data_IF_081270705897
#
_entry.id   IF_081270705897
#
_cell.length_a   1.000
_cell.length_b   1.000
_cell.length_c   1.000
_cell.angle_alpha   90.00
_cell.angle_beta   90.00
_cell.angle_gamma   90.00
#
_symmetry.space_group_name_H-M   'P 1'
#
loop_
_entity.id
_entity.type
_entity.pdbx_description
1 polymer ?
#
# COMPACT_ATOMS: atom_id res chain seq x y z
N UNK A 1 48.86 49.11 -0.17
CA UNK A 1 47.82 49.00 1.29
C UNK A 1 46.69 49.68 0.74
N UNK A 2 45.25 49.23 0.19
CA UNK A 2 45.04 47.75 0.94
C UNK A 2 43.76 47.35 -0.29
N UNK A 3 44.43 45.47 -0.50
CA UNK A 3 43.11 45.09 -1.30
C UNK A 3 41.57 44.64 -0.67
N UNK A 4 40.35 44.85 -0.65
CA UNK A 4 39.41 44.17 -0.68
C UNK A 4 38.56 44.50 -2.36
N UNK A 5 38.00 43.86 -3.26
CA UNK A 5 38.06 42.32 -2.75
C UNK A 5 36.72 41.95 -2.43
N UNK A 6 35.47 42.21 -3.65
CA UNK A 6 34.25 41.68 -3.30
C UNK A 6 33.63 41.25 -4.54
N UNK A 7 34.30 40.11 -4.36
CA UNK A 7 33.01 38.76 -5.63
C UNK A 7 32.34 38.24 -4.55
N UNK A 8 30.85 38.29 -5.68
CA UNK A 8 30.04 37.05 -5.80
C UNK A 8 29.76 36.77 -4.34
N UNK A 9 27.99 36.49 -5.14
CA UNK A 9 27.19 35.19 -4.56
C UNK A 9 25.72 36.24 -4.95
N UNK A 10 25.60 36.48 -6.42
CA UNK A 10 23.76 36.24 -6.69
C UNK A 10 23.75 34.66 -6.12
N UNK A 11 22.39 34.85 -5.57
CA UNK A 11 21.68 33.78 -4.99
C UNK A 11 21.08 33.38 -6.33
N UNK A 12 21.57 32.28 -6.93
CA UNK A 12 21.08 31.51 -8.02
C UNK A 12 19.92 30.38 -7.60
N UNK A 13 18.54 31.42 -7.27
CA UNK A 13 17.37 30.95 -7.46
C UNK A 13 17.14 29.78 -8.49
N UNK A 14 17.82 28.55 -8.01
CA UNK A 14 17.65 27.35 -8.63
C UNK A 14 15.88 27.42 -9.02
N UNK A 15 15.49 27.26 -10.24
CA UNK A 15 14.04 27.08 -10.50
C UNK A 15 13.22 25.93 -9.72
N UNK A 16 12.53 26.41 -8.94
CA UNK A 16 12.00 25.18 -7.96
C UNK A 16 11.15 24.38 -9.59
N UNK A 17 11.64 23.47 -10.10
CA UNK A 17 10.64 22.77 -10.73
C UNK A 17 9.61 21.72 -10.24
N UNK A 18 8.87 22.50 -10.95
CA UNK A 18 7.16 21.77 -10.01
C UNK A 18 6.94 20.27 -10.58
N UNK A 19 6.44 19.53 -10.08
CA UNK A 19 6.21 18.56 -10.35
C UNK A 19 5.83 17.84 -11.78
N UNK A 20 5.85 17.91 -12.99
CA UNK A 20 5.18 17.28 -13.68
C UNK A 20 4.51 16.31 -14.10
N UNK A 21 2.69 16.61 -13.48
CA UNK A 21 1.78 15.50 -13.78
C UNK A 21 1.37 15.06 -14.88
N UNK A 22 1.18 14.07 -15.82
CA UNK A 22 0.80 13.52 -16.59
C UNK A 22 -0.91 12.82 -16.78
N UNK A 23 -1.66 13.19 -17.14
CA UNK A 23 -2.64 12.63 -17.25
C UNK A 23 -3.25 11.98 -18.65
N UNK A 24 -3.47 10.80 -18.54
CA UNK A 24 -4.15 10.16 -19.80
C UNK A 24 -5.24 9.23 -19.66
N UNK A 25 -6.24 10.07 -20.40
CA UNK A 25 -8.03 9.46 -20.66
C UNK A 25 -7.91 8.56 -21.68
N UNK A 26 -8.44 7.36 -22.23
CA UNK A 26 -8.98 6.88 -22.96
C UNK A 26 -8.83 6.94 -24.36
N UNK A 27 -8.29 8.31 -25.33
CA UNK A 27 -8.98 8.35 -26.52
C UNK A 27 -7.47 8.34 -26.90
N UNK A 28 -6.31 8.98 -26.82
CA UNK A 28 -5.56 8.80 -28.07
C UNK A 28 -3.77 8.02 -26.85
N UNK A 29 -2.76 6.98 -27.50
CA UNK A 29 -1.79 6.73 -26.74
C UNK A 29 -0.93 8.15 -27.60
N UNK A 30 -0.45 9.76 -26.96
CA UNK A 30 0.11 10.60 -27.45
C UNK A 30 1.84 9.81 -27.64
N UNK A 31 2.51 9.84 -29.24
CA UNK A 31 3.56 9.60 -29.14
C UNK A 31 4.36 10.98 -28.06
N UNK A 32 5.03 10.94 -26.86
CA UNK A 32 5.86 11.86 -26.34
C UNK A 32 7.50 11.48 -26.47
N UNK A 33 8.08 12.57 -26.86
CA UNK A 33 9.18 12.28 -26.91
C UNK A 33 9.97 12.34 -25.84
N UNK A 34 11.20 11.05 -25.83
CA UNK A 34 11.71 10.67 -24.48
C UNK A 34 12.27 12.14 -23.31
N UNK A 35 12.14 12.98 -24.28
CA UNK A 35 12.53 14.64 -22.71
C UNK A 35 11.52 14.79 -22.38
N UNK A 36 10.34 14.72 -22.90
CA UNK A 36 9.32 14.89 -22.14
C UNK A 36 9.11 13.71 -20.96
N UNK A 37 8.79 12.85 -21.55
CA UNK A 37 8.62 11.72 -20.29
C UNK A 37 10.03 11.65 -19.27
N UNK A 38 11.29 12.24 -19.62
CA UNK A 38 12.55 12.06 -18.53
C UNK A 38 11.92 13.10 -17.45
N UNK A 39 10.97 14.05 -17.73
CA UNK A 39 10.43 15.48 -16.57
C UNK A 39 9.21 14.82 -15.74
N UNK A 40 8.51 14.01 -16.49
CA UNK A 40 7.46 13.29 -15.20
C UNK A 40 7.67 12.39 -14.38
N UNK A 41 6.69 13.16 -13.25
CA UNK A 41 7.19 12.92 -11.78
C UNK A 41 6.25 12.40 -11.14
N UNK A 42 4.75 12.57 -11.62
CA UNK A 42 3.63 12.15 -11.58
C UNK A 42 2.98 11.57 -12.81
N UNK A 43 2.63 10.50 -12.77
CA UNK A 43 1.96 9.77 -14.19
C UNK A 43 0.27 8.85 -13.63
N UNK A 44 -0.76 9.64 -13.65
CA UNK A 44 -1.95 9.28 -13.71
C UNK A 44 -2.63 8.57 -14.78
N UNK A 45 -2.80 7.34 -15.21
CA UNK A 45 -3.97 6.66 -16.45
C UNK A 45 -5.38 6.25 -15.74
N UNK A 46 -5.95 6.56 -16.58
CA UNK A 46 -7.30 6.12 -15.83
C UNK A 46 -7.83 5.92 -18.00
N UNK A 47 -8.41 4.37 -17.62
CA UNK A 47 -8.95 4.02 -18.90
C UNK A 47 -9.81 2.71 -19.01
N UNK A 48 -10.91 2.45 -19.63
CA UNK A 48 -11.88 1.36 -19.52
C UNK A 48 -10.86 0.12 -20.25
N UNK A 49 -9.78 0.49 -20.70
CA UNK A 49 -8.75 -0.65 -21.41
C UNK A 49 -7.60 -1.44 -20.52
N UNK A 50 -8.02 -2.67 -20.78
CA UNK A 50 -6.87 -3.19 -20.29
C UNK A 50 -5.15 -2.94 -21.02
N UNK A 51 -5.17 -2.55 -22.32
CA UNK A 51 -4.09 -1.67 -22.61
C UNK A 51 -3.57 -0.55 -21.85
N UNK A 52 -4.20 -0.20 -21.15
CA UNK A 52 -3.40 1.23 -20.17
C UNK A 52 -2.39 0.29 -19.45
N UNK A 53 -2.65 -0.61 -19.10
CA UNK A 53 -1.11 -1.18 -18.08
C UNK A 53 0.20 -1.61 -19.37
N UNK A 54 0.28 -1.67 -20.51
CA UNK A 54 1.06 -1.80 -20.86
C UNK A 54 1.19 -0.50 -21.69
N UNK A 55 0.76 0.45 -21.73
CA UNK A 55 1.14 1.72 -21.81
C UNK A 55 1.62 2.55 -20.89
N UNK A 56 1.40 2.56 -19.34
CA UNK A 56 2.08 2.69 -17.95
C UNK A 56 3.23 1.75 -18.19
N UNK A 57 3.57 0.58 -18.60
CA UNK A 57 4.76 0.22 -19.05
C UNK A 57 5.45 0.69 -19.82
N UNK A 58 5.54 1.06 -20.78
CA UNK A 58 6.08 1.53 -21.96
C UNK A 58 6.71 3.39 -21.38
N UNK A 59 5.60 3.96 -20.50
CA UNK A 59 6.06 5.43 -20.19
C UNK A 59 7.14 4.86 -19.02
N UNK A 60 6.65 4.08 -17.98
CA UNK A 60 7.79 3.45 -16.74
C UNK A 60 8.94 3.34 -17.19
N UNK A 61 9.17 2.44 -18.69
CA UNK A 61 10.77 2.54 -18.96
C UNK A 61 11.11 3.18 -19.44
N UNK A 62 10.35 4.60 -19.87
CA UNK A 62 11.68 5.91 -20.48
C UNK A 62 11.14 6.97 -19.05
N UNK A 63 10.66 6.80 -18.59
CA UNK A 63 10.57 7.88 -17.44
C UNK A 63 11.27 7.74 -15.94
N UNK A 64 12.60 8.65 -16.19
CA UNK A 64 13.13 7.64 -15.43
C UNK A 64 13.60 8.40 -14.07
N UNK A 65 12.61 9.95 -14.41
CA UNK A 65 12.27 10.65 -12.71
C UNK A 65 10.90 10.47 -12.11
N UNK A 66 10.16 9.33 -12.76
CA UNK A 66 8.75 9.02 -12.14
C UNK A 66 8.60 8.52 -10.81
N UNK A 67 8.66 9.30 -9.96
CA UNK A 67 8.28 8.57 -8.71
C UNK A 67 6.73 8.44 -7.87
N UNK A 68 5.45 8.94 -8.78
CA UNK A 68 4.40 8.12 -8.38
C UNK A 68 3.70 8.07 -9.37
N UNK A 69 2.71 7.41 -9.68
CA UNK A 69 2.23 5.86 -10.68
C UNK A 69 1.03 5.39 -10.26
N UNK A 70 -0.51 6.25 -10.65
CA UNK A 70 -1.77 5.65 -10.37
C UNK A 70 -2.12 5.19 -11.63
N UNK A 71 -2.84 4.07 -11.43
CA UNK A 71 -3.41 2.92 -12.54
C UNK A 71 -5.03 2.82 -12.51
N UNK A 72 -6.12 3.59 -12.96
CA UNK A 72 -7.30 3.13 -12.73
C UNK A 72 -7.66 2.56 -14.11
N UNK A 73 -8.51 1.78 -13.56
CA UNK A 73 -9.37 0.80 -14.48
C UNK A 73 -11.03 1.14 -14.75
N UNK A 74 -11.67 1.93 -15.31
CA UNK A 74 -12.93 2.45 -15.62
C UNK A 74 -14.11 1.68 -16.34
N UNK A 75 -14.28 0.53 -16.96
CA UNK A 75 -14.36 0.52 -18.28
C UNK A 75 -15.56 -1.09 -17.98
N UNK A 76 -15.82 -1.61 -19.31
CA UNK A 76 -16.14 -3.18 -19.11
C UNK A 76 -14.38 -3.84 -19.65
N UNK A 77 -14.14 -4.81 -19.39
CA UNK A 77 -12.34 -4.95 -19.89
C UNK A 77 -12.47 -5.99 -21.20
N UNK A 78 -11.70 -4.65 -22.38
CA UNK A 78 -11.39 -5.38 -23.27
C UNK A 78 -9.82 -6.10 -23.22
N UNK A 79 -9.81 -7.01 -23.33
CA UNK A 79 -8.43 -7.94 -23.29
C UNK A 79 -7.52 -6.72 -24.02
N UNK A 80 -6.22 -6.55 -23.48
CA UNK A 80 -4.93 -6.20 -24.05
C UNK A 80 -4.92 -6.40 -26.04
N UNK A 81 -4.68 -5.62 -26.79
CA UNK A 81 -4.73 -6.15 -28.11
C UNK A 81 -3.48 -6.99 -28.58
N UNK A 82 -3.18 -8.00 -28.61
CA UNK A 82 -2.15 -9.10 -29.09
C UNK A 82 -0.65 -8.58 -29.58
N UNK A 83 -1.27 -7.62 -30.27
CA UNK A 83 0.14 -6.55 -31.02
C UNK A 83 0.72 -5.60 -30.33
N UNK A 84 0.14 -5.14 -29.04
CA UNK A 84 0.38 -4.23 -27.82
C UNK A 84 1.17 -4.86 -26.81
N UNK A 85 0.23 -6.49 -26.65
CA UNK A 85 1.42 -7.55 -25.34
C UNK A 85 2.51 -8.27 -26.65
N UNK A 86 2.59 -8.28 -27.85
CA UNK A 86 4.15 -8.54 -28.42
C UNK A 86 5.05 -7.36 -28.33
N UNK A 87 4.32 -6.03 -28.38
CA UNK A 87 5.10 -5.29 -28.49
C UNK A 87 6.12 -4.96 -26.77
N UNK A 88 5.23 -5.43 -25.91
CA UNK A 88 6.64 -5.66 -24.44
C UNK A 88 7.23 -6.37 -24.75
N UNK A 89 7.23 -7.52 -25.45
CA UNK A 89 8.10 -8.53 -25.71
C UNK A 89 8.17 -9.11 -24.35
N UNK A 90 9.40 -10.20 -24.17
CA UNK A 90 9.79 -10.46 -22.64
C UNK A 90 10.25 -9.60 -21.52
N UNK A 91 9.84 -8.52 -22.39
CA UNK A 91 11.35 -7.27 -21.42
C UNK A 91 10.63 -7.09 -19.59
N UNK A 92 11.47 -7.37 -19.12
CA UNK A 92 11.15 -6.79 -17.77
C UNK A 92 11.94 -5.22 -17.75
N UNK A 93 10.45 -4.40 -16.99
CA UNK A 93 10.69 -3.19 -16.67
C UNK A 93 11.09 -2.83 -15.94
N UNK A 94 12.28 -1.62 -15.38
CA UNK A 94 13.02 -1.90 -14.57
C UNK A 94 12.81 0.04 -14.17
N UNK A 95 12.41 0.51 -12.94
CA UNK A 95 12.55 2.17 -12.72
C UNK A 95 12.93 1.84 -11.51
N UNK A 96 14.09 2.58 -11.31
CA UNK A 96 14.59 2.98 -10.14
C UNK A 96 14.07 4.07 -9.02
N UNK A 97 13.40 4.87 -9.60
CA UNK A 97 12.72 6.08 -8.75
C UNK A 97 11.74 6.24 -8.87
N UNK A 98 10.47 5.33 -9.29
CA UNK A 98 9.44 4.83 -8.95
C UNK A 98 8.94 4.57 -7.22
N UNK A 99 8.93 4.96 -6.25
CA UNK A 99 8.30 5.20 -4.88
C UNK A 99 6.86 4.74 -4.56
N UNK A 100 5.78 5.36 -5.60
CA UNK A 100 4.50 4.62 -5.09
C UNK A 100 3.67 4.17 -6.22
N UNK A 101 3.17 3.18 -6.04
CA UNK A 101 2.28 2.73 -7.12
C UNK A 101 0.84 2.57 -6.35
N UNK A 102 -0.38 3.21 -7.13
CA UNK A 102 -1.84 2.61 -6.91
C UNK A 102 -2.31 2.46 -7.81
N UNK A 103 -2.38 0.81 -7.86
CA UNK A 103 -3.73 -0.37 -8.87
C UNK A 103 -5.28 0.50 -8.48
N UNK A 104 -6.01 0.70 -9.31
CA UNK A 104 -7.35 0.72 -9.15
C UNK A 104 -8.41 -0.10 -10.05
N UNK A 105 -9.24 -0.82 -9.88
CA UNK A 105 -9.89 -1.67 -10.00
C UNK A 105 -11.40 -1.34 -9.27
N UNK A 106 -12.59 -1.60 -9.85
CA UNK A 106 -13.78 -1.95 -9.49
C UNK A 106 -13.96 -3.56 -9.43
N UNK A 107 -14.30 -3.62 -8.16
CA UNK A 107 -14.32 -5.10 -7.93
C UNK A 107 -15.31 -6.09 -8.26
N UNK A 108 -15.72 -5.83 -8.94
CA UNK A 108 -16.92 -6.62 -9.86
C UNK A 108 -16.11 -7.69 -11.00
N UNK A 109 -14.81 -7.09 -10.78
CA UNK A 109 -14.18 -7.48 -11.86
C UNK A 109 -12.77 -8.93 -11.74
N UNK A 110 -12.84 -9.02 -13.01
CA UNK A 110 -11.49 -10.14 -13.16
C UNK A 110 -10.46 -9.30 -13.86
N UNK A 111 -9.86 -8.34 -13.27
CA UNK A 111 -8.69 -7.59 -13.23
C UNK A 111 -7.66 -8.28 -13.54
N UNK A 112 -7.55 -9.61 -12.91
CA UNK A 112 -6.24 -10.15 -12.06
C UNK A 112 -5.19 -10.55 -13.29
N UNK A 113 -6.24 -10.68 -14.25
CA UNK A 113 -5.12 -11.39 -15.87
C UNK A 113 -4.17 -10.03 -15.94
N UNK A 114 -4.77 -9.14 -15.97
CA UNK A 114 -4.29 -7.34 -16.13
C UNK A 114 -3.27 -6.82 -15.01
N UNK A 115 -3.84 -7.17 -14.33
CA UNK A 115 -3.05 -6.69 -12.87
C UNK A 115 -1.78 -7.81 -13.38
N UNK A 116 -1.64 -8.92 -13.68
CA UNK A 116 -0.65 -10.34 -13.66
C UNK A 116 0.44 -9.81 -14.79
N UNK A 117 -0.69 -9.22 -15.78
CA UNK A 117 0.63 -9.12 -16.90
C UNK A 117 1.30 -7.70 -16.61
N UNK A 118 0.79 -6.70 -16.26
CA UNK A 118 1.51 -5.23 -15.66
C UNK A 118 2.54 -6.00 -14.40
N UNK A 119 2.29 -6.68 -13.49
CA UNK A 119 3.08 -7.07 -12.07
C UNK A 119 4.28 -7.44 -12.55
N UNK A 120 3.78 -8.84 -13.98
CA UNK A 120 4.96 -9.98 -14.11
C UNK A 120 5.97 -9.32 -14.49
N UNK A 121 5.97 -8.26 -15.26
CA UNK A 121 6.90 -7.92 -16.30
C UNK A 121 7.58 -6.59 -15.19
N UNK A 122 7.62 -6.21 -14.00
CA UNK A 122 7.72 -4.85 -13.31
C UNK A 122 9.06 -5.23 -12.20
N UNK A 123 10.52 -4.50 -12.35
CA UNK A 123 10.95 -4.68 -11.24
C UNK A 123 11.21 -2.99 -10.85
N UNK A 124 10.84 -2.40 -9.31
CA UNK A 124 10.75 -1.48 -9.40
C UNK A 124 11.15 -1.44 -7.96
N UNK A 125 13.06 -1.15 -7.69
CA UNK A 125 13.74 -1.21 -6.49
C UNK A 125 13.40 -0.33 -5.96
N UNK A 126 13.22 0.48 -6.15
CA UNK A 126 12.49 2.14 -5.41
C UNK A 126 11.23 1.83 -5.01
N UNK A 127 10.62 0.88 -5.01
CA UNK A 127 9.42 0.99 -4.62
C UNK A 127 9.21 1.33 -3.08
N UNK A 128 8.57 1.93 -2.43
CA UNK A 128 8.02 1.78 -1.06
C UNK A 128 7.02 1.92 -0.32
N UNK A 129 5.93 2.37 -1.56
CA UNK A 129 4.77 2.48 -1.11
C UNK A 129 3.88 1.33 -2.24
N UNK A 130 2.55 0.46 -1.98
CA UNK A 130 2.12 -0.04 -2.73
C UNK A 130 0.59 -0.26 -2.24
N UNK A 131 -0.37 0.52 -2.98
CA UNK A 131 -1.48 0.67 -3.05
C UNK A 131 -2.78 -0.19 -3.98
N UNK A 132 -3.49 -0.82 -3.52
CA UNK A 132 -5.05 -1.54 -4.26
C UNK A 132 -6.35 -0.72 -3.92
N UNK A 133 -7.20 -0.47 -4.78
CA UNK A 133 -8.26 -0.54 -4.71
C UNK A 133 -9.02 -1.03 -5.43
N UNK A 134 -9.98 -1.96 -4.75
CA UNK A 134 -11.42 -2.68 -5.47
C UNK A 134 -10.31 -4.11 -5.62
N UNK A 135 -9.18 -4.70 -5.13
CA UNK A 135 -8.57 -5.60 -5.64
C UNK A 135 -9.47 -6.75 -4.30
N UNK A 136 -9.59 -8.11 -5.10
CA UNK A 136 -10.24 -9.02 -4.38
C UNK A 136 -9.23 -10.27 -4.03
N UNK A 137 -8.88 -10.59 -2.93
CA UNK A 137 -7.51 -11.54 -2.37
C UNK A 137 -8.04 -12.58 -2.49
N UNK A 138 -9.61 -13.04 -2.24
CA UNK A 138 -9.83 -14.60 -2.35
C UNK A 138 -10.20 -15.18 -3.19
N UNK A 139 -9.93 -14.10 -4.85
CA UNK A 139 -10.47 -15.32 -5.83
C UNK A 139 -9.44 -16.69 -6.30
N UNK A 140 -9.88 -17.45 -6.10
CA UNK A 140 -9.69 -19.01 -6.18
C UNK A 140 -8.79 -19.66 -7.55
N UNK A 141 -7.82 -18.64 -8.19
CA UNK A 141 -7.15 -19.43 -9.43
C UNK A 141 -5.87 -20.38 -8.80
N UNK A 142 -6.03 -21.40 -9.30
CA UNK A 142 -4.81 -22.26 -9.48
C UNK A 142 -3.57 -21.72 -9.60
N UNK A 143 -2.85 -21.55 -8.19
CA UNK A 143 -1.46 -20.82 -8.05
C UNK A 143 -0.81 -21.16 -9.05
N UNK A 144 -0.32 -20.65 -9.88
CA UNK A 144 0.79 -19.32 -9.51
C UNK A 144 -0.74 -17.88 -9.81
N UNK A 145 -1.40 -18.24 -10.72
CA UNK A 145 -2.79 -16.91 -10.99
C UNK A 145 -3.48 -16.14 -9.70
N UNK A 146 -2.97 -16.71 -8.35
CA UNK A 146 -4.04 -15.85 -7.55
C UNK A 146 -3.31 -14.29 -7.52
N UNK A 147 -3.87 -13.29 -7.14
CA UNK A 147 -3.50 -12.02 -7.11
C UNK A 147 -2.25 -11.91 -6.19
N UNK A 148 -2.53 -12.37 -4.65
CA UNK A 148 -1.47 -12.81 -4.05
C UNK A 148 -0.06 -13.47 -4.24
N UNK A 149 0.05 -13.83 -5.23
CA UNK A 149 0.96 -14.80 -5.58
C UNK A 149 1.89 -13.86 -6.43
N UNK A 150 1.03 -13.26 -7.62
CA UNK A 150 1.46 -12.51 -8.51
C UNK A 150 1.98 -11.41 -7.85
N UNK A 151 1.34 -10.34 -7.13
CA UNK A 151 1.99 -9.40 -6.05
C UNK A 151 3.43 -9.64 -5.21
N UNK A 152 3.20 -10.90 -4.86
CA UNK A 152 4.51 -11.27 -3.66
C UNK A 152 6.11 -11.40 -4.87
N UNK A 153 5.38 -12.06 -6.02
CA UNK A 153 6.50 -12.38 -6.99
C UNK A 153 7.17 -11.48 -7.41
N UNK A 154 6.31 -10.38 -7.54
CA UNK A 154 6.33 -9.13 -8.21
C UNK A 154 7.35 -8.35 -7.02
N UNK A 155 7.34 -8.30 -5.76
CA UNK A 155 7.85 -8.05 -4.74
C UNK A 155 9.04 -8.32 -4.84
N UNK A 156 9.48 -9.67 -4.99
CA UNK A 156 10.79 -10.85 -4.58
C UNK A 156 11.76 -9.94 -5.59
N UNK A 157 11.02 -10.11 -6.85
CA UNK A 157 11.80 -10.04 -7.96
C UNK A 157 12.17 -8.47 -8.21
N UNK A 158 11.44 -7.42 -7.44
CA UNK A 158 11.16 -6.07 -7.31
C UNK A 158 12.68 -5.61 -5.86
N UNK A 159 13.08 -6.89 -5.56
CA UNK A 159 14.07 -6.74 -4.18
C UNK A 159 13.61 -5.26 -3.66
N UNK A 160 12.45 -4.82 -3.64
CA UNK A 160 12.51 -3.94 -2.68
C UNK A 160 11.88 -3.74 -1.19
N UNK A 161 12.03 -2.56 -0.63
CA UNK A 161 11.84 -2.53 1.18
C UNK A 161 10.27 -2.11 0.78
N UNK A 162 9.46 -2.79 0.95
CA UNK A 162 8.00 -2.07 0.87
C UNK A 162 7.58 -1.59 2.63
N UNK A 163 7.28 -0.24 2.63
CA UNK A 163 7.72 0.39 3.70
C UNK A 163 6.02 0.75 4.01
N UNK A 164 5.22 0.66 3.09
CA UNK A 164 3.38 1.49 3.32
C UNK A 164 2.61 0.90 2.28
N UNK A 165 1.73 0.13 3.08
CA UNK A 165 0.83 -0.62 2.19
C UNK A 165 -0.70 -0.17 2.44
N UNK A 166 -1.80 -0.02 1.09
CA UNK A 166 -2.72 0.57 1.13
C UNK A 166 -4.14 -0.34 0.76
N UNK A 167 -4.46 -1.03 1.41
CA UNK A 167 -5.81 -1.47 0.96
C UNK A 167 -6.85 -0.87 0.56
N UNK A 168 -7.47 -0.23 -0.14
CA UNK A 168 -9.18 0.10 -0.19
C UNK A 168 -9.89 -0.45 -1.02
N UNK A 169 -11.06 -0.73 -0.15
CA UNK A 169 -12.09 -1.52 -0.60
C UNK A 169 -12.19 -2.61 -1.35
N UNK A 170 -10.87 -3.34 -0.41
CA UNK A 170 -10.29 -4.72 -0.94
C UNK A 170 -10.85 -6.02 -0.24
N UNK A 171 -11.34 -6.41 -1.38
CA UNK A 171 -11.85 -7.79 -0.35
C UNK A 171 -11.36 -8.81 -0.31
N UNK A 172 -11.79 -9.72 1.30
CA UNK A 172 -10.97 -11.29 0.50
C UNK A 172 -11.30 -12.00 2.29
N UNK A 173 -10.81 -12.61 3.05
CA UNK A 173 -11.14 -13.91 3.89
C UNK A 173 -9.77 -13.31 4.72
N UNK A 174 -9.85 -12.77 6.39
CA UNK A 174 -9.14 -12.45 7.23
C UNK A 174 -7.67 -13.26 7.28
N UNK A 175 -7.90 -14.66 6.67
CA UNK A 175 -7.04 -15.58 6.89
C UNK A 175 -6.39 -15.64 5.93
N UNK A 176 -6.66 -15.16 4.48
CA UNK A 176 -6.00 -14.40 3.41
C UNK A 176 -5.12 -13.35 3.40
N UNK A 177 -5.76 -12.15 4.05
CA UNK A 177 -5.07 -11.02 4.76
C UNK A 177 -3.90 -11.20 5.12
N UNK A 178 -4.07 -12.20 6.89
CA UNK A 178 -3.21 -12.47 6.96
C UNK A 178 -1.66 -13.62 6.45
N UNK A 179 -2.36 -14.32 5.63
CA UNK A 179 -1.48 -15.25 4.99
C UNK A 179 -0.68 -14.65 3.87
N UNK A 180 -1.32 -13.44 3.02
CA UNK A 180 -0.20 -12.50 2.22
C UNK A 180 0.30 -11.64 2.84
N UNK A 181 0.23 -10.95 3.93
CA UNK A 181 1.19 -10.11 5.00
C UNK A 181 2.49 -10.86 5.53
N UNK A 182 1.96 -12.36 5.66
CA UNK A 182 3.03 -13.18 6.36
C UNK A 182 4.24 -13.35 5.34
N UNK A 183 4.03 -13.19 4.20
CA UNK A 183 5.10 -13.46 3.13
C UNK A 183 6.29 -12.41 3.48
N UNK A 184 7.37 -13.01 3.28
CA UNK A 184 8.72 -12.51 3.25
C UNK A 184 8.99 -11.47 2.63
N UNK A 185 8.06 -10.94 1.64
CA UNK A 185 8.31 -9.86 0.78
C UNK A 185 7.73 -8.68 1.18
N UNK A 186 6.75 -8.72 2.65
CA UNK A 186 6.92 -7.53 3.63
C UNK A 186 7.63 -7.46 4.71
N UNK A 187 8.63 -8.41 4.55
CA UNK A 187 9.38 -8.18 6.25
C UNK A 187 9.16 -6.59 6.79
N UNK A 188 9.64 -5.94 5.71
CA UNK A 188 10.38 -4.23 5.72
C UNK A 188 9.07 -3.27 6.11
N UNK A 189 7.84 -3.91 6.08
CA UNK A 189 5.97 -3.49 6.16
C UNK A 189 6.45 -2.32 7.52
N UNK A 190 6.00 -1.49 7.69
CA UNK A 190 5.47 -0.52 8.87
C UNK A 190 4.34 0.10 9.01
N UNK A 191 3.58 0.37 7.92
CA UNK A 191 2.18 0.76 7.80
C UNK A 191 1.27 0.53 6.90
N UNK A 192 0.05 0.22 7.14
CA UNK A 192 -0.83 -0.63 6.82
C UNK A 192 -1.76 0.22 6.98
N UNK A 193 -2.26 0.43 5.45
CA UNK A 193 -3.95 1.13 5.57
C UNK A 193 -4.83 0.29 5.06
N UNK A 194 -6.01 0.37 6.09
CA UNK A 194 -7.19 -0.04 5.53
C UNK A 194 -8.62 0.36 5.83
N UNK A 195 -8.81 0.97 3.95
CA UNK A 195 -9.66 1.79 3.80
C UNK A 195 -11.13 1.06 3.44
N UNK A 196 -12.10 1.13 3.93
CA UNK A 196 -13.12 0.10 3.71
C UNK A 196 -13.03 -1.71 3.31
N UNK A 197 -12.03 -1.97 4.38
CA UNK A 197 -11.49 -3.39 4.57
C UNK A 197 -12.29 -4.47 4.82
N UNK A 198 -12.79 -5.63 5.16
CA UNK A 198 -14.02 -6.34 5.68
C UNK A 198 -12.54 -6.82 7.06
N UNK A 199 -12.72 -6.09 7.63
CA UNK A 199 -11.31 -6.44 8.92
C UNK A 199 -12.38 -6.98 9.91
N UNK A 200 -12.69 -8.14 10.48
CA UNK A 200 -13.19 -8.51 11.76
C UNK A 200 -11.61 -8.71 13.61
N UNK A 201 -12.47 -8.83 14.32
CA UNK A 201 -11.84 -9.21 15.27
C UNK A 201 -10.24 -10.04 15.10
N UNK A 202 -11.28 -11.50 14.37
CA UNK A 202 -10.13 -12.25 13.72
C UNK A 202 -9.16 -11.48 12.78
N UNK A 203 -9.21 -10.85 12.28
CA UNK A 203 -8.00 -10.05 11.54
C UNK A 203 -7.18 -9.33 12.50
N UNK A 204 -7.77 -8.73 13.31
CA UNK A 204 -6.52 -8.51 14.44
C UNK A 204 -5.87 -9.49 15.98
N UNK A 205 -6.71 -9.98 16.41
CA UNK A 205 -6.21 -11.28 16.67
C UNK A 205 -5.50 -11.82 16.19
N UNK A 206 -5.10 -12.53 14.75
CA UNK A 206 -4.47 -13.21 13.94
C UNK A 206 -3.10 -12.13 14.04
N UNK A 207 -3.35 -10.76 13.28
CA UNK A 207 -2.34 -10.08 13.13
C UNK A 207 -1.23 -9.81 14.90
N UNK A 208 -1.71 -9.97 16.14
CA UNK A 208 -1.37 -9.93 17.33
C UNK A 208 -0.51 -11.15 17.61
N UNK A 209 -0.76 -12.43 16.98
CA UNK A 209 -0.39 -13.67 17.35
C UNK A 209 1.38 -13.62 17.13
N UNK A 210 2.25 -13.79 17.43
CA UNK A 210 3.90 -14.02 17.72
C UNK A 210 3.91 -15.07 16.83
N UNK A 211 3.37 -16.44 17.35
CA UNK A 211 3.79 -17.95 16.86
C UNK A 211 2.74 -17.96 15.65
N UNK A 212 3.87 -18.78 14.76
CA UNK A 212 3.09 -20.07 13.87
C UNK A 212 1.52 -20.15 14.11
N UNK A 213 0.52 -19.80 13.13
CA UNK A 213 -0.59 -20.58 13.01
C UNK A 213 -0.08 -22.15 13.06
N UNK A 214 -0.47 -22.58 14.04
CA UNK A 214 -0.05 -24.07 14.11
C UNK A 214 -1.32 -24.71 13.48
N UNK A 215 -0.80 -25.10 12.32
CA UNK A 215 -2.33 -25.94 11.67
C UNK A 215 -1.74 -25.63 9.99
N UNK A 216 -1.01 -24.38 9.48
CA UNK A 216 -0.58 -24.59 8.05
C UNK A 216 0.92 -25.55 8.09
N UNK A 217 0.97 -25.67 6.69
CA UNK A 217 2.07 -26.30 6.74
C UNK A 217 3.28 -25.93 6.24
N UNK A 218 3.20 -24.35 6.90
CA UNK A 218 4.46 -23.67 6.13
C UNK A 218 5.34 -22.96 6.77
N UNK A 219 6.59 -23.09 6.89
CA UNK A 219 7.83 -22.63 8.21
C UNK A 219 7.26 -21.23 8.09
N UNK A 220 7.29 -21.27 9.63
CA UNK A 220 7.40 -20.10 11.04
C UNK A 220 6.98 -18.89 9.97
N UNK A 221 5.88 -18.77 9.45
CA UNK A 221 5.19 -17.11 9.04
C UNK A 221 5.62 -16.19 10.18
N UNK A 222 6.65 -15.43 10.01
CA UNK A 222 6.69 -14.33 10.57
C UNK A 222 5.76 -13.43 10.07
N UNK A 223 4.63 -12.71 10.42
CA UNK A 223 3.99 -11.54 10.30
C UNK A 223 5.20 -10.09 10.33
N UNK A 224 4.73 -8.84 9.41
CA UNK A 224 6.10 -7.88 9.45
C UNK A 224 5.55 -6.89 11.25
N UNK A 225 6.63 -6.49 11.34
CA UNK A 225 6.78 -5.52 12.32
C UNK A 225 5.93 -4.29 12.26
N UNK A 226 4.54 -4.23 12.10
CA UNK A 226 3.57 -3.46 11.46
C UNK A 226 3.48 -2.44 12.78
N UNK A 227 4.07 -0.71 12.59
CA UNK A 227 4.42 0.01 13.17
C UNK A 227 2.70 1.22 13.84
N UNK A 228 2.73 0.75 12.27
CA UNK A 228 0.87 1.84 12.18
C UNK A 228 -0.27 1.14 11.46
N UNK A 229 -1.01 0.71 12.12
CA UNK A 229 -2.18 1.07 11.30
C UNK A 229 -3.28 2.26 11.20
N UNK A 230 -3.60 2.03 9.62
CA UNK A 230 -4.66 3.48 9.38
C UNK A 230 -6.16 2.49 9.01
N UNK A 231 -6.93 2.20 10.81
CA UNK A 231 -8.03 1.91 9.89
C UNK A 231 -9.71 3.09 9.19
N UNK A 232 -9.98 2.96 8.15
CA UNK A 232 -10.98 3.66 8.16
C UNK A 232 -11.59 2.92 7.70
N UNK A 233 -13.69 2.43 8.28
CA UNK A 233 -15.09 1.89 7.87
C UNK A 233 -15.62 1.90 9.33
N UNK A 234 -16.74 1.31 9.27
CA UNK A 234 -18.17 1.08 9.91
C UNK A 234 -17.81 1.40 11.32
N UNK A 235 -18.36 1.95 11.86
CA UNK A 235 -18.65 3.03 13.47
C UNK A 235 -18.26 1.45 14.76
N UNK A 236 -19.47 0.31 14.22
CA UNK A 236 -19.64 -0.37 14.89
C UNK A 236 -18.92 -1.34 15.52
N UNK A 237 -17.97 -2.03 15.13
CA UNK A 237 -17.01 -3.22 15.10
C UNK A 237 -15.57 -2.82 15.29
N UNK A 238 -14.97 -1.75 15.54
CA UNK A 238 -13.55 -1.55 15.57
C UNK A 238 -13.36 -1.58 17.23
N UNK A 239 -14.29 -0.42 17.64
CA UNK A 239 -13.78 -0.25 19.36
C UNK A 239 -13.97 -1.49 20.46
N UNK A 240 -14.79 -2.36 20.32
CA UNK A 240 -15.09 -3.37 20.78
C UNK A 240 -14.16 -4.94 20.27
N UNK A 241 -13.61 -4.50 19.24
CA UNK A 241 -12.64 -5.58 19.26
C UNK A 241 -11.09 -5.45 19.46
N UNK A 242 -10.84 -4.05 19.59
CA UNK A 242 -9.29 -3.43 19.96
C UNK A 242 -9.53 -3.85 21.00
N UNK A 243 -10.44 -3.43 21.90
CA UNK A 243 -10.83 -3.52 23.59
C UNK A 243 -10.63 -5.18 24.07
N UNK A 244 -11.42 -5.98 23.47
CA UNK A 244 -11.82 -7.52 23.16
C UNK A 244 -9.87 -7.91 22.88
N UNK A 245 -9.16 -7.84 21.76
CA UNK A 245 -7.77 -8.34 21.51
C UNK A 245 -6.70 -7.00 22.31
N UNK A 246 -6.65 -6.64 22.71
CA UNK A 246 -5.87 -5.56 24.03
C UNK A 246 -6.36 -6.17 25.65
N UNK A 247 -7.38 -6.46 25.65
CA UNK A 247 -8.27 -6.81 26.88
C UNK A 247 -8.06 -8.28 27.30
N UNK A 248 -7.97 -8.93 26.62
CA UNK A 248 -8.11 -10.77 26.39
C UNK A 248 -6.39 -11.15 27.01
N UNK A 249 -5.81 -10.01 26.60
CA UNK A 249 -3.97 -9.90 27.10
C UNK A 249 -3.42 -9.52 28.09
N UNK A 250 -4.59 -8.50 28.77
CA UNK A 250 -4.30 -8.37 30.08
C UNK A 250 -3.87 -9.78 31.21
N UNK A 251 -3.47 -10.73 30.60
CA UNK A 251 -3.28 -11.86 32.03
C UNK A 251 -1.31 -12.34 32.01
N UNK A 252 -0.62 -11.58 32.69
CA UNK A 252 0.69 -11.76 32.69
C UNK A 252 1.32 -12.67 32.51
N UNK A 253 0.86 -14.36 32.93
CA UNK A 253 1.87 -15.44 32.37
C UNK A 253 1.27 -15.97 31.21
N UNK A 254 1.23 -15.57 29.98
CA UNK A 254 1.52 -15.72 28.77
C UNK A 254 1.78 -14.91 27.09
N UNK A 255 1.86 -13.36 27.70
CA UNK A 255 2.49 -12.63 27.02
C UNK A 255 3.60 -12.34 26.25
N UNK A 256 4.80 -13.59 26.56
CA UNK A 256 5.81 -14.18 25.67
C UNK A 256 5.66 -13.69 24.23
N UNK A 257 4.53 -14.21 23.67
CA UNK A 257 3.85 -14.49 22.22
C UNK A 257 2.88 -13.48 21.76
N UNK A 258 3.28 -12.03 22.27
CA UNK A 258 2.76 -11.22 21.59
C UNK A 258 3.69 -9.95 21.12
N UNK A 259 3.07 -9.42 19.87
CA UNK A 259 4.07 -8.49 19.12
C UNK A 259 3.61 -7.25 19.48
N UNK A 260 4.12 -6.00 19.69
CA UNK A 260 3.72 -4.78 20.03
C UNK A 260 3.42 -4.02 18.72
N UNK A 261 2.15 -3.70 18.55
CA UNK A 261 1.63 -2.52 17.72
C UNK A 261 2.41 -1.32 18.47
N UNK A 262 2.87 -0.39 17.88
CA UNK A 262 3.08 0.90 18.67
C UNK A 262 2.09 1.81 18.05
N UNK A 263 1.09 1.94 17.08
CA UNK A 263 0.55 2.75 16.73
C UNK A 263 -1.34 2.47 15.58
N UNK A 264 -2.16 2.84 16.32
CA UNK A 264 -3.74 2.20 15.33
C UNK A 264 -4.30 3.67 15.40
N UNK A 265 -4.37 4.16 14.38
CA UNK A 265 -5.28 5.39 13.82
C UNK A 265 -6.31 4.86 13.27
N UNK A 266 -7.73 5.44 13.86
CA UNK A 266 -9.05 4.77 13.24
C UNK A 266 -9.85 6.05 12.91
N UNK A 267 -10.29 6.23 11.86
CA UNK A 267 -10.93 7.37 10.88
C UNK A 267 -12.25 6.38 10.79
N UNK A 268 -13.00 6.87 11.33
CA UNK A 268 -14.77 6.51 11.49
C UNK A 268 -15.31 7.32 10.50
N UNK A 269 -16.14 7.31 9.68
CA UNK A 269 -16.90 7.86 8.71
C UNK A 269 -18.14 9.08 9.37
N UNK A 270 -18.74 8.98 10.46
CA UNK A 270 -19.70 8.95 11.11
C UNK A 270 -19.57 10.23 12.60
N UNK A 271 -20.10 11.28 12.58
CA UNK A 271 -20.13 12.16 13.45
C UNK A 271 -20.75 11.86 15.07
N UNK A 272 -20.57 10.30 14.86
CA UNK A 272 -21.07 9.93 16.03
C UNK A 272 -20.30 10.03 17.48
N UNK A 273 -20.49 10.30 18.71
CA UNK A 273 -19.93 10.88 19.60
C UNK A 273 -19.29 8.98 20.31
N UNK A 274 -18.52 9.24 20.78
CA UNK A 274 -17.29 8.30 20.84
C UNK A 274 -17.92 7.83 22.30
N UNK A 275 -17.88 7.07 23.26
CA UNK A 275 -17.86 6.97 24.45
C UNK A 275 -16.19 7.64 25.20
N UNK A 276 -16.47 8.15 26.40
CA UNK A 276 -15.09 9.02 26.48
C UNK A 276 -13.99 7.91 27.28
N UNK A 277 -12.50 8.18 26.49
CA UNK A 277 -11.54 7.04 26.88
C UNK A 277 -11.53 7.16 28.52
N UNK A 278 -11.87 8.29 29.42
CA UNK A 278 -11.27 8.53 30.43
C UNK A 278 -11.85 6.94 30.90
N UNK A 279 -12.46 6.12 31.01
CA UNK A 279 -12.79 4.62 31.70
C UNK A 279 -10.94 4.37 31.24
N UNK A 280 -10.20 4.34 30.66
CA UNK A 280 -8.93 3.24 30.44
C UNK A 280 -7.58 3.90 30.77
N UNK A 281 -7.65 3.33 31.78
CA UNK A 281 -6.19 4.34 32.45
C UNK A 281 -4.44 4.29 31.30
N UNK A 282 -4.83 3.15 30.75
CA UNK A 282 -3.26 3.35 29.99
C UNK A 282 -3.28 3.51 28.88
N UNK A 283 -3.81 4.75 28.49
CA UNK A 283 -4.19 5.70 27.06
C UNK A 283 -3.85 6.63 26.93
N UNK A 284 -3.21 7.25 26.20
CA UNK A 284 -2.99 8.43 25.46
C UNK A 284 -3.82 8.35 24.43
N UNK A 285 -5.13 9.05 24.21
CA UNK A 285 -6.15 8.94 23.33
C UNK A 285 -5.74 9.83 23.09
N UNK A 286 -5.23 10.90 21.87
CA UNK A 286 -5.34 12.19 21.43
C UNK A 286 -6.71 12.22 20.57
N UNK A 287 -7.51 12.44 21.12
CA UNK A 287 -8.94 12.99 20.59
C UNK A 287 -8.66 14.02 19.79
N UNK A 288 -8.71 14.11 18.16
CA UNK A 288 -8.60 15.66 18.12
C UNK A 288 -10.15 16.05 17.30
N UNK A 289 -10.92 16.34 17.62
CA UNK A 289 -12.17 16.40 17.84
C UNK A 289 -12.50 17.36 16.53
N UNK A 290 -11.88 18.31 15.84
CA UNK A 290 -11.87 18.80 14.28
C UNK A 290 -11.97 18.26 12.84
N UNK A 291 -12.07 16.65 13.05
CA UNK A 291 -11.93 15.57 12.04
C UNK A 291 -12.55 14.29 11.94
N UNK A 292 -13.38 14.00 12.66
CA UNK A 292 -14.26 12.51 12.94
C UNK A 292 -12.75 11.89 13.06
N UNK A 293 -11.87 12.09 13.32
CA UNK A 293 -10.27 11.11 13.40
C UNK A 293 -9.93 11.08 14.90
N UNK A 294 -9.96 9.32 15.24
CA UNK A 294 -9.60 9.14 16.57
C UNK A 294 -7.93 8.30 16.55
N UNK A 295 -6.98 9.05 17.21
CA UNK A 295 -5.73 9.03 17.22
C UNK A 295 -5.44 7.63 18.69
N UNK A 296 -5.93 6.59 18.33
CA UNK A 296 -5.33 5.45 19.58
C UNK A 296 -3.61 5.71 19.25
N UNK A 297 -2.57 6.03 20.29
CA UNK A 297 -1.21 5.72 19.88
C UNK A 297 -0.90 5.05 21.68
N UNK A 298 -0.16 4.47 21.67
CA UNK A 298 0.65 3.18 22.63
C UNK A 298 1.44 4.07 22.83
N UNK A 299 1.58 5.63 23.70
CA UNK A 299 3.19 5.91 24.00
C UNK A 299 3.17 4.33 25.28
N UNK A 300 4.77 4.51 25.48
CA UNK A 300 5.46 3.92 25.79
C UNK A 300 5.23 3.32 27.59
N UNK A 301 4.64 2.31 27.58
CA UNK A 301 4.84 1.62 28.84
C UNK A 301 5.77 0.80 28.96
N UNK A 302 6.99 1.63 29.05
CA UNK A 302 8.43 1.67 29.20
C UNK A 302 8.71 1.98 30.65
N UNK A 303 7.92 2.72 31.49
CA UNK A 303 7.76 3.30 32.88
C UNK A 303 7.34 2.75 33.88
N UNK A 304 6.63 1.27 33.52
CA UNK A 304 6.08 0.24 34.63
C UNK A 304 6.17 -1.10 34.66
N UNK A 305 7.81 -1.33 34.42
CA UNK A 305 8.67 -2.65 34.78
C UNK A 305 9.26 -2.66 36.28
#
# INVERSE_FOLDING_TARGET
MDHTGTTGRAARDSPVERPVHLFISDEIIPDFSVDVLKNITHLVIVSRAADMFILASLILERATNLQHCVLELKGTMVPPSPRRVQALGSRVITNTSLQHIELKSMPSWGPENALVLFLDRMCLPGLNTLAFKGLMLNTWGPRPFSPTGVITSFLERSTCSLDELHFNLCYGWEHDFIAFLSHSAFAGLRTLHLDEAPVTEVFFELLAKKRDLKGHRRPSCLLPNILKITYRGEKNFWWDTILKVVKTHRYPRKTKHIRPLMSLEVETYEDGQMEEPSKYPFWTVAQNFKSGVTKVSWESMSGCL
#
